data_IF_097993443622
#
_entry.id   IF_097993443622
#
_cell.length_a   1.000
_cell.length_b   1.000
_cell.length_c   1.000
_cell.angle_alpha   90.00
_cell.angle_beta   90.00
_cell.angle_gamma   90.00
#
_symmetry.space_group_name_H-M   'P 1'
#
loop_
_entity.id
_entity.type
_entity.pdbx_description
1 polymer ?
#
# COMPACT_ATOMS: atom_id res chain seq x y z
N UNK A 1 -18.63 9.73 -49.08
CA UNK A 1 -19.27 10.46 -47.26
C UNK A 1 -18.79 9.60 -46.59
N UNK A 2 -19.28 8.30 -46.69
CA UNK A 2 -18.75 6.89 -45.40
C UNK A 2 -17.20 6.79 -45.29
N UNK A 3 -16.68 7.18 -45.71
CA UNK A 3 -15.23 6.84 -45.93
C UNK A 3 -14.70 8.31 -44.74
N UNK A 4 -15.06 9.43 -45.20
CA UNK A 4 -14.67 10.73 -44.65
C UNK A 4 -14.87 10.54 -43.02
N UNK A 5 -16.15 9.94 -42.49
CA UNK A 5 -16.49 9.64 -41.62
C UNK A 5 -15.93 8.83 -40.34
N UNK A 6 -15.33 7.82 -41.61
CA UNK A 6 -14.70 6.68 -40.58
C UNK A 6 -12.85 7.46 -40.11
N UNK A 7 -12.76 8.03 -41.23
CA UNK A 7 -11.38 8.97 -41.26
C UNK A 7 -11.12 9.93 -39.52
N UNK A 8 -12.27 10.31 -39.44
CA UNK A 8 -12.20 11.37 -38.66
C UNK A 8 -12.17 10.49 -36.96
N UNK A 9 -13.04 9.35 -37.31
CA UNK A 9 -12.99 8.55 -36.13
C UNK A 9 -12.05 8.14 -35.85
N UNK A 10 -11.06 7.87 -36.31
CA UNK A 10 -9.74 7.16 -36.64
C UNK A 10 -9.23 7.92 -36.20
N UNK A 11 -8.84 9.22 -36.28
CA UNK A 11 -7.68 10.87 -35.97
C UNK A 11 -8.35 10.60 -34.80
N UNK A 12 -9.52 10.60 -33.88
CA UNK A 12 -10.55 11.09 -32.65
C UNK A 12 -9.97 10.24 -31.74
N UNK A 13 -10.10 8.80 -32.38
CA UNK A 13 -9.48 7.39 -31.36
C UNK A 13 -8.01 7.77 -31.59
N UNK A 14 -7.00 7.74 -32.28
CA UNK A 14 -5.80 8.12 -32.04
C UNK A 14 -5.60 9.60 -31.29
N UNK A 15 -6.04 10.62 -31.19
CA UNK A 15 -5.46 11.79 -30.07
C UNK A 15 -6.17 11.25 -28.53
N UNK A 16 -7.27 10.94 -28.60
CA UNK A 16 -7.63 10.20 -27.42
C UNK A 16 -6.52 9.64 -27.05
N UNK A 17 -6.41 8.48 -27.55
CA UNK A 17 -4.98 7.97 -27.15
C UNK A 17 -3.18 8.20 -26.78
N UNK A 18 -3.00 9.31 -27.54
CA UNK A 18 -2.20 10.21 -27.51
C UNK A 18 -2.34 11.21 -25.82
N UNK A 19 -3.55 11.52 -25.30
CA UNK A 19 -3.50 11.97 -24.27
C UNK A 19 -3.71 11.26 -23.29
N UNK A 20 -3.27 9.82 -23.36
CA UNK A 20 -3.21 8.90 -22.66
C UNK A 20 -1.36 8.62 -22.22
N UNK A 21 -0.73 9.15 -23.31
CA UNK A 21 0.95 9.07 -23.03
C UNK A 21 1.05 10.48 -22.71
N UNK A 22 0.40 11.67 -22.22
CA UNK A 22 0.66 12.88 -21.48
C UNK A 22 0.04 12.78 -20.45
N UNK A 23 0.26 11.73 -19.68
CA UNK A 23 -0.34 11.50 -18.02
C UNK A 23 1.06 12.21 -17.26
N UNK A 24 0.99 13.32 -17.01
CA UNK A 24 1.90 14.25 -16.02
C UNK A 24 2.07 13.46 -15.09
N UNK A 25 3.73 12.66 -15.09
CA UNK A 25 3.92 12.27 -13.78
C UNK A 25 3.85 13.16 -12.60
N UNK A 26 3.05 12.94 -11.84
CA UNK A 26 2.69 13.79 -10.52
C UNK A 26 3.75 13.62 -9.56
N UNK A 27 4.67 14.44 -9.84
CA UNK A 27 6.25 14.87 -9.08
C UNK A 27 5.68 14.90 -7.45
N UNK A 28 5.45 13.87 -6.72
CA UNK A 28 5.29 13.22 -5.66
C UNK A 28 6.38 14.05 -5.04
N UNK A 29 5.90 15.59 -4.27
CA UNK A 29 7.40 16.29 -4.05
C UNK A 29 8.12 16.30 -3.49
N UNK A 30 9.21 16.18 -3.62
CA UNK A 30 10.97 16.51 -2.41
C UNK A 30 10.50 16.46 -0.88
N UNK A 31 9.44 15.59 -0.74
CA UNK A 31 9.83 15.74 0.95
C UNK A 31 10.87 14.73 1.07
N UNK A 32 12.21 16.09 1.59
CA UNK A 32 13.51 15.93 1.65
C UNK A 32 14.12 14.79 2.61
N UNK A 33 15.27 14.38 2.48
CA UNK A 33 15.62 13.04 3.12
C UNK A 33 15.73 13.09 4.56
N UNK A 34 15.45 13.96 5.36
CA UNK A 34 15.32 14.47 6.99
C UNK A 34 14.60 12.97 7.93
N UNK A 35 13.64 12.67 7.20
CA UNK A 35 13.02 11.81 7.40
C UNK A 35 12.95 10.22 7.22
N UNK A 36 14.34 9.97 5.98
CA UNK A 36 14.40 8.48 5.88
C UNK A 36 15.00 7.84 6.76
N UNK A 37 15.83 8.45 7.67
CA UNK A 37 16.16 7.68 8.73
C UNK A 37 15.64 7.23 10.08
N UNK A 38 14.53 8.11 10.21
CA UNK A 38 13.47 7.61 11.10
C UNK A 38 12.52 6.50 10.21
N UNK A 39 12.27 6.61 9.56
CA UNK A 39 11.48 5.91 8.45
C UNK A 39 12.15 4.59 8.63
N UNK A 40 13.70 4.63 8.22
CA UNK A 40 14.29 3.05 8.58
C UNK A 40 14.46 2.61 9.27
N UNK A 41 14.58 3.47 10.56
CA UNK A 41 14.37 2.76 12.51
C UNK A 41 13.56 2.40 12.73
N UNK A 42 12.56 3.49 12.09
CA UNK A 42 10.68 2.40 12.21
C UNK A 42 10.36 1.11 11.51
N UNK A 43 11.08 1.00 10.19
CA UNK A 43 10.70 -0.16 9.42
C UNK A 43 11.69 -1.11 9.82
N UNK A 44 12.77 -1.10 10.91
CA UNK A 44 14.07 -1.82 11.34
C UNK A 44 13.12 -2.26 12.26
N UNK A 45 12.52 -1.83 13.34
CA UNK A 45 12.08 -2.07 14.55
C UNK A 45 10.51 -3.25 13.74
N UNK A 46 9.91 -2.53 12.83
CA UNK A 46 8.14 -3.46 12.53
C UNK A 46 9.25 -4.84 11.90
N UNK A 47 10.36 -4.71 11.26
CA UNK A 47 11.14 -5.79 10.89
C UNK A 47 11.84 -6.93 11.65
N UNK A 48 12.12 -6.46 12.32
CA UNK A 48 12.99 -7.04 13.24
C UNK A 48 12.96 -7.74 14.63
N UNK A 49 13.51 -7.73 15.06
CA UNK A 49 13.10 -8.77 16.65
C UNK A 49 11.78 -7.53 17.43
N UNK A 50 11.94 -6.73 17.57
CA UNK A 50 11.10 -6.07 17.73
C UNK A 50 9.30 -6.33 17.37
N UNK A 51 9.72 -6.17 15.91
CA UNK A 51 8.25 -6.55 15.26
C UNK A 51 7.59 -8.04 15.68
N UNK A 52 8.78 -9.19 15.59
CA UNK A 52 8.43 -10.31 16.38
C UNK A 52 7.62 -10.22 17.70
N UNK A 53 8.52 -9.52 18.40
CA UNK A 53 7.67 -9.74 19.86
C UNK A 53 6.58 -8.92 19.87
N UNK A 54 6.14 -8.18 19.10
CA UNK A 54 4.82 -6.93 19.30
C UNK A 54 3.79 -7.94 18.04
N UNK A 55 3.90 -9.20 17.34
CA UNK A 55 3.52 -9.58 16.71
C UNK A 55 3.08 -11.08 17.88
N UNK A 56 4.00 -11.07 18.64
CA UNK A 56 3.51 -12.54 19.66
C UNK A 56 2.36 -11.60 20.86
N UNK A 57 2.56 -10.55 20.75
CA UNK A 57 2.07 -9.70 21.76
C UNK A 57 0.51 -9.74 21.39
N UNK A 58 0.31 -8.96 19.84
CA UNK A 58 -1.37 -8.98 19.35
C UNK A 58 -1.95 -10.60 19.44
N UNK A 59 -1.22 -11.63 18.94
CA UNK A 59 -1.59 -12.73 19.50
C UNK A 59 -2.58 -13.71 20.74
N UNK A 60 -1.53 -12.96 21.71
CA UNK A 60 -1.67 -12.77 23.36
C UNK A 60 -2.83 -12.13 23.32
N UNK A 61 -3.09 -11.38 22.66
CA UNK A 61 -3.76 -9.65 22.94
C UNK A 61 -5.31 -10.29 22.34
N UNK A 62 -5.28 -10.72 21.27
CA UNK A 62 -6.54 -11.51 20.91
C UNK A 62 -7.00 -12.81 21.23
N UNK A 63 -6.08 -13.67 21.47
CA UNK A 63 -6.34 -14.99 22.54
C UNK A 63 -7.32 -14.47 23.79
N UNK A 64 -6.43 -13.46 24.01
CA UNK A 64 -7.31 -13.18 25.66
C UNK A 64 -8.87 -12.09 24.84
N UNK A 65 -8.91 -11.75 24.00
CA UNK A 65 -9.98 -11.41 23.69
C UNK A 65 -11.42 -12.30 23.18
N UNK A 66 -10.79 -13.26 22.49
CA UNK A 66 -11.53 -14.34 22.41
C UNK A 66 -11.65 -15.32 23.02
N UNK A 67 -10.92 -15.70 24.41
CA UNK A 67 -11.51 -16.29 25.61
C UNK A 67 -12.36 -15.81 25.94
N UNK A 68 -12.72 -14.61 26.05
CA UNK A 68 -13.72 -13.75 26.76
C UNK A 68 -14.71 -13.66 26.28
N UNK A 69 -14.94 -14.28 24.89
CA UNK A 69 -16.18 -14.07 23.74
C UNK A 69 -16.59 -16.14 23.10
N UNK A 70 -15.42 -16.82 24.08
CA UNK A 70 -15.67 -18.19 24.06
C UNK A 70 -15.17 -18.53 22.16
N UNK A 71 -14.99 -17.63 21.82
CA UNK A 71 -14.73 -18.03 20.05
C UNK A 71 -12.77 -17.69 19.87
N UNK A 72 -12.74 -18.67 18.51
CA UNK A 72 -11.12 -18.93 17.82
C UNK A 72 -10.99 -17.63 17.19
N UNK A 73 -11.94 -16.85 16.78
CA UNK A 73 -11.78 -15.41 16.18
C UNK A 73 -11.23 -14.61 16.82
N UNK A 74 -10.97 -14.07 17.94
CA UNK A 74 -9.67 -13.59 18.61
C UNK A 74 -8.62 -13.44 17.81
N UNK A 75 -8.36 -15.25 17.78
CA UNK A 75 -6.84 -15.42 17.42
C UNK A 75 -6.39 -15.03 16.04
N UNK A 76 -7.52 -15.49 15.32
CA UNK A 76 -7.26 -15.31 14.07
C UNK A 76 -7.32 -13.49 13.41
N UNK A 77 -7.70 -13.01 14.31
CA UNK A 77 -7.41 -11.11 14.59
C UNK A 77 -6.65 -10.76 14.46
N UNK A 78 -5.66 -11.46 15.91
CA UNK A 78 -4.11 -11.63 16.37
C UNK A 78 -3.65 -11.10 15.71
N UNK A 79 -3.24 -13.08 14.99
CA UNK A 79 -2.23 -13.13 13.68
C UNK A 79 -2.80 -12.24 12.51
N UNK A 80 -3.99 -11.50 12.38
CA UNK A 80 -4.26 -10.68 11.12
C UNK A 80 -3.23 -9.18 11.27
N UNK A 81 -3.33 -8.70 12.77
CA UNK A 81 -3.10 -7.61 13.01
C UNK A 81 -1.48 -8.09 13.36
N UNK A 82 -0.58 -9.10 13.39
CA UNK A 82 0.69 -9.39 13.69
C UNK A 82 1.55 -9.46 12.31
N UNK A 83 0.66 -9.83 11.28
CA UNK A 83 1.05 -10.04 9.74
C UNK A 83 1.02 -8.21 8.95
N UNK A 84 0.04 -7.58 9.46
CA UNK A 84 -0.34 -6.59 8.98
C UNK A 84 0.74 -5.81 9.57
N UNK A 85 1.52 -5.92 10.84
CA UNK A 85 2.74 -4.77 11.40
C UNK A 85 3.92 -5.52 10.16
N UNK A 86 3.82 -6.90 9.72
CA UNK A 86 4.99 -7.11 8.95
C UNK A 86 5.07 -6.45 7.95
N UNK A 87 3.96 -6.08 6.86
CA UNK A 87 3.52 -5.92 5.28
C UNK A 87 3.51 -4.37 5.32
N UNK A 88 3.11 -3.68 6.48
CA UNK A 88 2.85 -2.56 6.45
C UNK A 88 4.09 -1.32 5.95
N UNK A 89 4.93 -1.68 6.43
CA UNK A 89 6.10 -1.43 4.98
C UNK A 89 6.54 -1.02 3.66
N UNK A 90 5.99 -2.34 3.12
CA UNK A 90 5.76 -2.56 2.17
C UNK A 90 4.52 -1.92 1.39
N UNK A 91 3.48 -2.08 1.95
CA UNK A 91 2.34 -1.25 1.53
C UNK A 91 2.72 0.24 1.42
N UNK A 92 2.98 0.74 2.91
CA UNK A 92 3.21 2.45 2.97
C UNK A 92 4.12 2.51 1.29
N UNK A 93 5.21 2.14 1.40
CA UNK A 93 5.81 2.30 0.09
C UNK A 93 5.27 2.31 -1.54
N UNK A 94 4.57 1.29 -1.37
CA UNK A 94 3.82 1.24 -2.67
C UNK A 94 2.89 2.38 -2.73
N UNK A 95 2.03 2.84 -1.92
CA UNK A 95 1.48 3.78 -2.13
C UNK A 95 2.28 5.11 -2.04
N UNK A 96 3.00 5.07 -1.45
CA UNK A 96 3.67 7.01 -1.45
C UNK A 96 4.66 7.09 -2.10
N UNK A 97 5.24 6.23 -2.71
CA UNK A 97 5.96 5.81 -4.20
C UNK A 97 5.34 6.11 -5.65
N UNK A 98 3.95 5.67 -5.33
CA UNK A 98 3.18 5.41 -6.35
C UNK A 98 2.73 6.74 -7.25
N UNK A 99 3.65 7.15 -8.15
CA UNK A 99 3.88 8.15 -8.91
C UNK A 99 2.66 7.92 -10.15
N UNK A 100 1.39 8.31 -9.99
CA UNK A 100 0.42 9.16 -11.14
C UNK A 100 0.94 9.60 -12.53
#
# INVERSE_FOLDING_TARGET
MKNLVKIKLLVALVAVAGMFLFSSESFAGTGSTEFNAVYTLLTNWMQGSLGKLIAAAFIVVGLIAGVLRNSLMGFAVGVAAGLGLFTAPGIINAVVTATW
#
